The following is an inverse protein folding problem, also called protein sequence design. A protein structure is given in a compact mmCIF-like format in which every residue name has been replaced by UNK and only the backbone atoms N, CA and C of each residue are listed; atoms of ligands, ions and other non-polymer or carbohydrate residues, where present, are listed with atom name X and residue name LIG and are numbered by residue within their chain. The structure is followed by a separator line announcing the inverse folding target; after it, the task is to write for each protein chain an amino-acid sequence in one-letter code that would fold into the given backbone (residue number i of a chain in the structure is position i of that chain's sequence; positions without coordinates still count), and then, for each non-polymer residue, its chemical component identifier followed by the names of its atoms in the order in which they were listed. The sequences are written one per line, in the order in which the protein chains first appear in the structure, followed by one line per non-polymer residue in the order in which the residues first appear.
data_IF_334172877939
#
_entry.id   IF_334172877939
#
_cell.length_a   1.000
_cell.length_b   1.000
_cell.length_c   1.000
_cell.angle_alpha   90.00
_cell.angle_beta   90.00
_cell.angle_gamma   90.00
#
_symmetry.space_group_name_H-M   'P 1'
#
loop_
_entity.id
_entity.type
_entity.pdbx_description
1 polymer ?
#
# COMPACT_ATOMS: atom_id res chain seq x y z
N UNK A 1 -24.05 -1.96 -17.54
CA UNK A 1 -23.05 -0.26 -17.02
C UNK A 1 -23.80 0.35 -17.72
N UNK A 2 -24.11 1.28 -16.82
CA UNK A 2 -25.10 2.57 -16.69
C UNK A 2 -24.54 3.84 -17.84
N UNK A 3 -23.20 3.31 -17.74
CA UNK A 3 -21.97 4.87 -18.00
C UNK A 3 -20.43 4.37 -18.42
N UNK A 4 -21.03 3.22 -19.02
CA UNK A 4 -19.23 3.05 -19.97
C UNK A 4 -19.33 1.96 -20.77
N UNK A 5 -18.83 1.58 -21.68
CA UNK A 5 -19.08 0.33 -22.83
C UNK A 5 -17.78 -0.30 -22.57
N UNK A 6 -16.67 0.08 -21.19
CA UNK A 6 -15.74 -0.32 -20.52
C UNK A 6 -15.78 -0.97 -19.34
N UNK A 7 -14.94 -2.00 -18.90
CA UNK A 7 -14.81 -2.81 -18.24
C UNK A 7 -12.91 -3.24 -17.54
N UNK A 8 -13.03 -3.68 -16.58
CA UNK A 8 -12.00 -3.76 -15.89
C UNK A 8 -12.40 -5.09 -14.82
N UNK A 9 -11.49 -6.70 -15.75
CA UNK A 9 -11.76 -7.69 -15.03
C UNK A 9 -10.21 -8.27 -14.59
N UNK A 10 -10.42 -8.43 -12.96
CA UNK A 10 -9.34 -9.10 -12.18
C UNK A 10 -9.60 -10.77 -12.21
N UNK A 11 -8.30 -10.86 -13.17
CA UNK A 11 -8.55 -12.51 -12.51
C UNK A 11 -7.49 -12.90 -11.82
N UNK A 12 -7.62 -13.77 -9.91
CA UNK A 12 -6.24 -14.25 -9.72
C UNK A 12 -6.38 -16.05 -9.45
N UNK A 13 -4.97 -16.51 -8.99
CA UNK A 13 -5.15 -17.91 -8.66
C UNK A 13 -4.98 -18.34 -9.94
N UNK A 14 -4.15 -17.45 -11.09
CA UNK A 14 -3.85 -18.92 -12.43
C UNK A 14 -2.83 -19.75 -12.43
N UNK A 15 -2.11 -19.68 -11.67
CA UNK A 15 -1.33 -20.45 -11.07
C UNK A 15 -2.06 -21.92 -11.13
N UNK A 16 -3.11 -22.04 -10.85
CA UNK A 16 -3.88 -23.75 -10.44
C UNK A 16 -4.85 -23.99 -11.58
N UNK A 17 -4.52 -23.27 -12.61
CA UNK A 17 -5.21 -23.08 -13.75
C UNK A 17 -4.67 -24.30 -14.93
N UNK A 18 -6.00 -25.26 -14.98
CA UNK A 18 -5.96 -26.40 -16.12
C UNK A 18 -5.39 -26.49 -17.81
N UNK A 19 -5.14 -26.74 -18.21
CA UNK A 19 -5.02 -26.77 -19.76
C UNK A 19 -6.14 -26.21 -20.67
N UNK A 20 -7.48 -26.77 -20.19
CA UNK A 20 -9.07 -26.04 -20.17
C UNK A 20 -8.79 -24.57 -20.30
N UNK A 21 -8.51 -24.00 -18.93
CA UNK A 21 -8.82 -22.83 -18.65
C UNK A 21 -8.02 -22.17 -19.20
N UNK A 22 -6.26 -22.53 -19.20
CA UNK A 22 -5.89 -22.09 -19.88
C UNK A 22 -5.65 -21.86 -21.49
N UNK A 23 -6.38 -22.29 -22.32
CA UNK A 23 -6.17 -22.61 -23.45
C UNK A 23 -7.79 -21.44 -23.77
N UNK A 24 -9.17 -21.38 -22.81
CA UNK A 24 -9.78 -20.30 -22.95
C UNK A 24 -9.12 -18.98 -22.32
N UNK A 25 -8.41 -18.68 -21.67
CA UNK A 25 -8.02 -17.53 -21.26
C UNK A 25 -6.60 -16.66 -22.34
N UNK A 26 -6.24 -17.81 -23.14
CA UNK A 26 -5.32 -17.14 -24.45
C UNK A 26 -6.50 -17.13 -25.72
N UNK A 27 -7.32 -17.30 -26.14
CA UNK A 27 -8.53 -17.00 -26.58
C UNK A 27 -8.73 -15.54 -26.03
N UNK A 28 -9.51 -15.39 -25.11
CA UNK A 28 -10.00 -14.29 -24.77
C UNK A 28 -8.70 -13.07 -24.34
N UNK A 29 -7.81 -13.46 -24.47
CA UNK A 29 -6.97 -11.98 -24.87
C UNK A 29 -6.70 -12.20 -26.02
N UNK A 30 -6.44 -12.60 -26.86
CA UNK A 30 -6.21 -12.30 -28.66
C UNK A 30 -7.73 -11.48 -28.98
N UNK A 31 -8.85 -11.43 -28.20
CA UNK A 31 -10.17 -11.52 -28.66
C UNK A 31 -10.73 -10.20 -27.66
N UNK A 32 -9.68 -9.48 -27.09
CA UNK A 32 -9.57 -8.81 -25.66
C UNK A 32 -10.39 -7.34 -26.59
N UNK A 33 -11.59 -7.09 -25.78
CA UNK A 33 -12.13 -5.57 -26.71
C UNK A 33 -11.30 -4.36 -26.21
N UNK A 34 -10.70 -3.32 -26.64
CA UNK A 34 -10.15 -2.22 -26.57
C UNK A 34 -10.24 -1.52 -25.28
N UNK A 35 -11.76 -1.38 -25.33
CA UNK A 35 -12.43 -0.93 -23.66
C UNK A 35 -11.93 -1.87 -22.92
N UNK A 36 -11.72 -2.94 -22.85
CA UNK A 36 -11.87 -3.97 -21.33
C UNK A 36 -10.57 -4.31 -21.43
N UNK A 37 -10.11 -3.93 -19.78
CA UNK A 37 -8.71 -4.00 -18.86
C UNK A 37 -8.71 -5.23 -18.46
N UNK A 38 -8.26 -6.46 -18.91
CA UNK A 38 -7.39 -7.58 -18.09
C UNK A 38 -6.47 -8.04 -17.42
N UNK A 39 -6.36 -7.99 -15.70
CA UNK A 39 -5.31 -7.68 -14.83
C UNK A 39 -5.43 -9.30 -14.39
N UNK A 40 -4.01 -9.83 -14.45
CA UNK A 40 -4.04 -11.14 -14.29
C UNK A 40 -3.15 -11.19 -12.79
N UNK A 41 -3.06 -11.84 -11.85
CA UNK A 41 -2.11 -12.16 -10.69
C UNK A 41 -2.00 -13.30 -10.98
N UNK A 42 -0.43 -13.38 -10.34
CA UNK A 42 0.09 -14.94 -10.68
C UNK A 42 1.23 -14.69 -9.21
N UNK A 43 0.79 -15.50 -8.19
CA UNK A 43 2.75 -15.47 -6.92
C UNK A 43 3.36 -15.83 -7.40
N UNK A 44 4.06 -16.30 -8.67
CA UNK A 44 5.37 -16.62 -9.09
C UNK A 44 5.39 -18.14 -9.09
N UNK A 45 7.09 -18.00 -9.04
CA UNK A 45 7.27 -19.86 -9.47
C UNK A 45 6.69 -20.71 -10.30
N UNK A 46 6.72 -22.28 -10.24
CA UNK A 46 7.06 -23.39 -11.27
C UNK A 46 5.63 -23.17 -11.77
N UNK A 47 4.70 -23.21 -10.83
CA UNK A 47 2.73 -23.66 -11.48
C UNK A 47 2.65 -22.63 -12.23
N UNK A 48 2.00 -23.18 -13.19
CA UNK A 48 1.07 -22.19 -14.17
C UNK A 48 2.10 -21.41 -14.71
N UNK A 49 3.65 -21.51 -14.43
CA UNK A 49 4.84 -21.03 -15.78
C UNK A 49 4.54 -21.06 -16.96
N UNK A 50 4.00 -21.79 -17.47
CA UNK A 50 3.70 -22.25 -18.98
C UNK A 50 2.59 -21.10 -19.69
N UNK A 51 1.50 -21.18 -18.41
CA UNK A 51 0.96 -19.76 -19.20
C UNK A 51 0.81 -18.32 -18.56
N UNK A 52 2.19 -18.51 -18.00
CA UNK A 52 2.68 -16.91 -17.33
C UNK A 52 3.86 -16.09 -18.28
N UNK A 53 3.99 -17.10 -18.88
CA UNK A 53 5.06 -16.90 -20.33
C UNK A 53 4.16 -16.78 -21.27
N UNK A 54 3.60 -17.28 -21.73
CA UNK A 54 2.38 -17.41 -22.64
C UNK A 54 1.54 -15.86 -22.50
N UNK A 55 1.40 -15.22 -21.62
CA UNK A 55 0.59 -13.91 -21.19
C UNK A 55 1.40 -13.11 -21.39
N UNK A 56 3.09 -13.35 -20.93
CA UNK A 56 4.10 -12.07 -21.43
C UNK A 56 4.37 -11.96 -22.56
N UNK A 57 4.59 -13.27 -23.58
CA UNK A 57 5.00 -13.65 -24.89
C UNK A 57 3.56 -12.61 -25.78
N UNK A 58 2.39 -12.25 -25.08
CA UNK A 58 1.41 -11.48 -25.57
C UNK A 58 1.34 -10.47 -25.33
N UNK A 59 2.62 -9.49 -25.17
CA UNK A 59 2.75 -8.36 -25.08
C UNK A 59 1.67 -7.68 -23.92
N UNK A 60 1.76 -8.10 -22.73
CA UNK A 60 1.30 -7.95 -21.79
C UNK A 60 2.06 -6.80 -20.59
N UNK A 61 1.51 -6.03 -20.45
CA UNK A 61 2.00 -4.92 -19.34
C UNK A 61 2.65 -5.46 -17.89
N UNK A 62 3.81 -5.99 -17.70
CA UNK A 62 4.72 -6.76 -16.49
C UNK A 62 4.36 -5.93 -15.27
N UNK A 63 4.01 -6.39 -14.21
CA UNK A 63 4.44 -5.53 -13.31
C UNK A 63 4.83 -6.33 -12.08
N UNK A 64 6.19 -6.39 -11.94
CA UNK A 64 6.64 -7.02 -10.72
C UNK A 64 6.22 -6.76 -9.38
N UNK A 65 5.43 -7.62 -8.39
CA UNK A 65 5.09 -7.30 -7.07
C UNK A 65 5.37 -7.88 -6.11
N UNK A 66 7.21 -8.00 -6.34
CA UNK A 66 8.18 -8.53 -5.24
C UNK A 66 7.53 -7.75 -3.82
N UNK A 67 7.57 -8.53 -2.79
CA UNK A 67 7.75 -8.06 -1.51
C UNK A 67 8.77 -6.92 -1.31
N UNK A 68 8.39 -6.32 -0.72
CA UNK A 68 9.19 -5.11 -0.24
C UNK A 68 10.32 -5.28 0.41
N UNK A 69 11.36 -5.65 1.08
CA UNK A 69 12.29 -6.13 2.31
C UNK A 69 12.28 -4.58 3.29
N UNK A 70 12.53 -4.99 4.60
CA UNK A 70 12.45 -3.60 5.89
C UNK A 70 13.91 -3.31 5.32
N UNK A 71 13.88 -2.00 6.12
CA UNK A 71 15.17 -1.13 6.00
C UNK A 71 15.10 -0.27 3.97
N UNK A 72 16.66 -0.51 4.17
CA UNK A 72 16.51 0.57 2.65
C UNK A 72 15.98 -0.04 1.56
N UNK A 73 15.12 -0.97 1.10
CA UNK A 73 13.50 -0.91 0.12
C UNK A 73 12.52 -0.06 0.69
N UNK A 74 12.49 -0.31 2.06
CA UNK A 74 11.11 0.43 2.33
C UNK A 74 11.39 1.95 2.41
N UNK A 75 12.33 2.73 2.62
CA UNK A 75 13.25 3.85 2.53
C UNK A 75 12.70 4.47 0.57
N UNK A 76 13.38 3.08 -0.12
CA UNK A 76 13.19 3.40 -1.34
C UNK A 76 11.83 3.35 -1.88
N UNK A 77 11.13 3.43 -0.91
CA UNK A 77 9.35 2.45 -1.35
C UNK A 77 8.97 4.40 -0.94
N UNK A 78 8.95 4.87 0.06
CA UNK A 78 9.12 5.92 0.57
C UNK A 78 9.15 6.97 -0.05
N UNK A 79 10.23 7.41 -0.31
CA UNK A 79 10.83 8.35 -1.73
C UNK A 79 10.36 8.37 -2.77
N UNK A 80 10.43 6.85 -3.34
CA UNK A 80 9.39 6.79 -4.59
C UNK A 80 8.15 7.43 -4.64
N UNK A 81 7.21 7.19 -3.15
CA UNK A 81 5.64 7.59 -3.49
C UNK A 81 6.11 8.96 -3.62
N UNK A 82 6.53 9.89 -2.46
CA UNK A 82 6.74 11.46 -2.52
C UNK A 82 7.07 11.66 -3.98
N UNK A 83 7.67 10.85 -5.16
CA UNK A 83 8.15 11.37 -5.74
C UNK A 83 6.83 11.26 -7.06
N UNK A 84 6.02 10.29 -7.00
CA UNK A 84 4.59 10.19 -7.43
C UNK A 84 4.00 10.80 -7.65
N UNK A 85 4.01 11.26 -5.92
CA UNK A 85 3.33 12.57 -5.61
C UNK A 85 3.82 14.38 -6.48
N UNK A 86 5.15 13.99 -7.22
CA UNK A 86 5.45 15.22 -7.75
C UNK A 86 6.07 15.99 -6.66
N UNK A 87 5.94 15.57 -5.25
CA UNK A 87 6.86 15.92 -4.39
C UNK A 87 8.61 16.00 -3.82
N UNK A 88 9.15 16.62 -3.49
CA UNK A 88 10.67 16.14 -2.98
C UNK A 88 10.84 16.08 -1.59
N UNK A 89 11.26 15.35 -1.02
CA UNK A 89 11.87 14.92 -0.01
C UNK A 89 13.02 14.71 0.53
N UNK A 90 13.79 14.89 2.17
CA UNK A 90 14.84 15.29 2.46
C UNK A 90 15.28 13.38 2.78
N UNK A 91 16.47 13.27 2.73
CA UNK A 91 16.64 11.81 3.58
C UNK A 91 16.14 11.44 4.97
N UNK A 92 16.84 12.79 5.87
CA UNK A 92 15.94 12.85 7.25
C UNK A 92 14.94 12.17 7.32
N UNK A 93 14.10 12.71 6.57
CA UNK A 93 12.53 12.91 6.49
C UNK A 93 11.99 11.79 5.98
N UNK A 94 12.42 10.79 5.12
CA UNK A 94 12.18 9.65 4.42
C UNK A 94 12.52 8.56 5.85
N UNK A 95 13.60 8.44 6.49
CA UNK A 95 13.89 7.96 7.85
C UNK A 95 13.21 8.11 9.14
N UNK A 96 12.90 9.43 9.19
CA UNK A 96 11.72 9.96 10.15
C UNK A 96 10.45 9.48 10.24
N UNK A 97 9.84 9.03 9.10
CA UNK A 97 8.33 8.21 8.77
C UNK A 97 8.68 7.45 8.70
N UNK A 98 10.02 6.46 8.42
CA UNK A 98 10.20 4.83 8.46
C UNK A 98 10.24 4.57 9.85
N UNK A 99 10.70 5.42 10.58
CA UNK A 99 10.88 5.26 12.57
C UNK A 99 9.14 5.17 12.91
N UNK A 100 8.44 6.34 12.88
CA UNK A 100 7.63 6.67 13.07
C UNK A 100 6.54 5.63 12.69
N UNK A 101 6.34 5.18 11.35
CA UNK A 101 5.21 4.04 11.11
C UNK A 101 5.58 2.62 11.06
N UNK A 102 7.09 2.59 11.18
CA UNK A 102 7.44 1.00 10.99
C UNK A 102 7.68 0.59 9.10
N UNK A 103 7.35 -0.43 8.70
CA UNK A 103 7.34 -1.62 7.20
C UNK A 103 5.66 -1.73 6.58
N UNK A 104 4.80 -1.17 7.49
CA UNK A 104 3.69 -1.06 6.61
C UNK A 104 3.66 -0.53 5.23
N UNK A 105 3.94 -0.81 4.66
CA UNK A 105 3.26 -0.07 2.85
C UNK A 105 2.51 0.65 2.57
N UNK A 106 1.13 0.24 2.98
CA UNK A 106 -0.30 0.94 3.17
C UNK A 106 -0.33 2.03 3.63
N UNK A 107 -0.24 1.87 4.94
CA UNK A 107 0.26 3.00 5.98
C UNK A 107 0.95 3.55 6.13
N UNK A 108 2.42 3.95 4.93
CA UNK A 108 3.42 4.43 4.72
C UNK A 108 2.82 5.59 3.91
N UNK A 109 2.55 4.59 2.54
CA UNK A 109 1.61 5.50 1.69
C UNK A 109 0.80 6.69 1.78
N UNK A 110 -0.31 6.22 2.99
CA UNK A 110 -1.42 7.25 3.56
C UNK A 110 -0.58 8.33 4.03
N UNK A 111 0.86 8.03 4.69
CA UNK A 111 1.04 8.76 5.54
C UNK A 111 1.75 10.19 4.17
N UNK A 112 2.22 9.71 3.52
CA UNK A 112 3.12 10.29 1.92
C UNK A 112 1.86 11.19 1.33
N UNK A 113 0.70 10.71 1.34
CA UNK A 113 -0.56 11.22 0.72
C UNK A 113 -0.74 12.49 1.75
N UNK A 114 -0.74 12.28 2.95
CA UNK A 114 -1.07 13.46 3.71
C UNK A 114 -0.06 13.84 4.26
N UNK A 115 0.88 13.76 4.27
CA UNK A 115 1.99 14.68 4.09
C UNK A 115 2.06 16.15 3.12
N UNK A 116 1.77 15.30 1.97
CA UNK A 116 1.59 16.26 0.49
C UNK A 116 1.09 17.16 0.71
N UNK A 117 -0.55 16.84 0.87
CA UNK A 117 -1.59 17.09 1.18
C UNK A 117 -1.49 18.88 2.02
N UNK A 118 -0.56 18.78 3.26
CA UNK A 118 -0.89 19.06 4.50
C UNK A 118 0.42 20.38 4.61
N UNK A 119 1.45 19.99 3.87
CA UNK A 119 2.97 20.65 4.03
C UNK A 119 3.23 21.14 2.86
N UNK A 120 3.03 22.77 3.06
CA UNK A 120 3.36 23.42 1.57
C UNK A 120 4.98 23.57 1.48
N UNK A 121 5.95 23.16 2.12
CA UNK A 121 7.06 22.95 2.29
C UNK A 121 7.41 22.15 1.11
N UNK A 122 8.64 22.43 0.34
CA UNK A 122 9.52 21.94 -0.58
C UNK A 122 10.84 21.89 -0.85
N UNK A 123 11.40 21.12 -0.25
CA UNK A 123 11.44 19.72 -0.23
C UNK A 123 10.51 19.71 1.15
N UNK A 124 10.10 18.58 1.44
CA UNK A 124 9.17 18.21 2.43
C UNK A 124 10.39 17.34 3.51
N UNK A 125 11.04 18.55 5.16
CA UNK A 125 11.85 18.09 5.83
C UNK A 125 11.69 17.09 7.48
N UNK A 126 12.42 17.03 7.70
CA UNK A 126 12.14 16.01 9.28
C UNK A 126 11.47 16.56 9.99
N UNK A 127 11.73 17.80 10.10
CA UNK A 127 10.76 18.66 11.05
C UNK A 127 9.14 18.83 10.48
N UNK A 128 9.10 18.79 9.22
CA UNK A 128 7.48 18.70 8.59
C UNK A 128 7.10 17.10 9.21
N UNK A 129 7.77 16.41 9.62
CA UNK A 129 7.36 14.94 9.85
C UNK A 129 7.10 14.68 10.99
N UNK A 130 8.15 15.16 11.90
CA UNK A 130 8.06 15.26 13.54
C UNK A 130 6.45 16.04 13.65
N UNK A 131 6.99 17.42 13.14
CA UNK A 131 5.80 18.25 13.50
C UNK A 131 3.93 17.39 13.28
N UNK A 132 4.34 16.60 12.44
CA UNK A 132 3.00 15.87 12.20
C UNK A 132 2.49 14.64 12.99
N UNK A 133 3.51 14.06 12.87
CA UNK A 133 3.70 12.93 14.02
C UNK A 133 3.33 13.50 15.53
N UNK A 134 3.82 14.57 16.02
CA UNK A 134 3.84 14.87 17.76
C UNK A 134 2.38 15.13 17.65
N UNK A 135 1.70 16.01 16.99
CA UNK A 135 0.76 16.80 16.76
C UNK A 135 -0.80 15.74 16.66
N UNK A 136 -0.23 14.35 16.02
CA UNK A 136 -1.12 12.86 15.87
C UNK A 136 -0.95 12.27 16.78
N UNK A 137 -0.05 11.79 17.83
CA UNK A 137 0.03 11.22 18.94
C UNK A 137 -0.02 11.92 20.32
N UNK A 138 -0.08 13.22 20.19
CA UNK A 138 -0.81 14.54 21.33
C UNK A 138 -1.94 13.75 21.54
N UNK A 139 -3.18 14.27 19.59
CA UNK A 139 -4.38 14.53 19.69
C UNK A 139 -5.45 12.91 20.26
N UNK A 140 -4.05 11.85 20.01
CA UNK A 140 -4.94 10.48 20.64
C UNK A 140 -4.59 10.33 21.94
N UNK A 141 -3.58 10.71 22.79
CA UNK A 141 -3.52 11.14 23.63
C UNK A 141 -4.43 11.54 24.89
N UNK A 142 -4.33 12.93 24.46
CA UNK A 142 -5.85 13.45 24.96
C UNK A 142 -6.91 13.53 24.65
N UNK A 143 -7.37 12.82 23.62
CA UNK A 143 -8.62 12.54 23.47
C UNK A 143 -8.94 11.31 24.04
N UNK A 144 -8.16 10.16 24.77
CA UNK A 144 -8.38 8.91 25.63
C UNK A 144 -7.87 9.60 27.08
N UNK A 145 -7.65 10.20 27.39
CA UNK A 145 -7.73 11.46 29.00
C UNK A 145 -8.59 12.08 28.81
N UNK A 146 -8.88 12.92 28.16
CA UNK A 146 -10.56 13.27 28.05
C UNK A 146 -11.28 12.66 27.93
N UNK A 147 -11.68 11.32 27.48
CA UNK A 147 -12.64 10.52 28.15
C UNK A 147 -12.84 9.64 29.14
N UNK A 148 -10.92 9.74 29.50
CA UNK A 148 -11.11 9.06 31.18
C UNK A 148 -11.82 10.05 31.98
N UNK A 149 -11.04 11.10 31.90
CA UNK A 149 -12.03 12.80 33.02
C UNK A 149 -13.36 12.54 32.91
N UNK A 150 -13.95 12.50 31.64
CA UNK A 150 -15.18 12.65 31.52
C UNK A 150 -16.59 11.06 32.05
N UNK A 151 -15.32 10.38 32.41
CA UNK A 151 -16.06 9.03 32.99
C UNK A 151 -16.81 8.14 32.20
N UNK A 152 -15.99 8.35 30.27
CA UNK A 152 -17.05 7.27 29.63
C UNK A 152 -15.66 6.21 29.08
N UNK A 153 -15.44 5.59 30.11
CA UNK A 153 -14.89 4.78 30.43
C UNK A 153 -14.54 3.33 29.05
N UNK A 154 -15.87 3.43 28.55
CA UNK A 154 -16.31 2.44 27.60
C UNK A 154 -15.46 2.86 26.37
N UNK A 155 -15.17 3.92 26.18
CA UNK A 155 -14.92 4.86 24.50
C UNK A 155 -13.28 5.02 25.04
N UNK A 156 -13.22 5.21 26.30
CA UNK A 156 -11.39 5.43 26.82
C UNK A 156 -11.18 4.16 26.63
N UNK A 157 -11.31 3.06 26.63
CA UNK A 157 -11.05 1.30 26.94
C UNK A 157 -10.91 1.01 25.24
N UNK A 158 -11.72 1.75 24.03
CA UNK A 158 -11.69 1.54 22.97
C UNK A 158 -10.65 2.26 21.89
N UNK A 159 -10.38 3.48 22.49
CA UNK A 159 -9.43 4.70 22.33
C UNK A 159 -7.87 3.84 22.51
N UNK A 160 -7.43 3.21 23.65
CA UNK A 160 -6.33 2.95 24.14
C UNK A 160 -6.71 1.60 23.82
N UNK A 161 -7.43 0.86 23.61
CA UNK A 161 -7.14 -0.18 22.59
C UNK A 161 -6.31 -0.15 21.18
N UNK A 162 -7.12 0.94 20.27
CA UNK A 162 -7.11 0.98 19.11
C UNK A 162 -5.64 1.97 18.97
N UNK A 163 -4.94 2.68 19.64
CA UNK A 163 -3.19 3.00 20.03
C UNK A 163 -2.51 2.19 20.03
N UNK A 164 -3.26 1.08 20.99
CA UNK A 164 -2.11 0.03 21.34
C UNK A 164 -1.68 -1.11 19.82
N UNK A 165 -2.86 -1.33 19.39
CA UNK A 165 -2.70 -1.81 18.29
C UNK A 165 -2.32 -1.36 16.93
N UNK A 166 -2.23 -0.03 17.41
CA UNK A 166 -1.50 0.75 16.21
C UNK A 166 -0.14 0.62 16.46
N UNK A 167 0.15 0.91 17.43
CA UNK A 167 1.52 0.33 18.23
C UNK A 167 2.34 -0.89 17.72
N UNK A 168 1.19 -2.04 18.43
CA UNK A 168 1.91 -3.12 18.21
C UNK A 168 1.44 -4.12 16.87
N UNK A 169 0.92 -3.55 15.63
CA UNK A 169 1.48 -3.57 15.12
C UNK A 169 2.73 -3.37 13.84
N UNK A 170 3.14 -2.39 14.55
CA UNK A 170 4.73 -2.08 14.19
C UNK A 170 5.63 -2.82 15.02
N UNK A 171 5.38 -3.94 16.10
CA UNK A 171 6.29 -4.48 17.16
C UNK A 171 5.92 -6.46 16.51
N UNK A 172 5.03 -6.92 15.83
CA UNK A 172 5.09 -8.31 15.69
C UNK A 172 5.99 -8.72 14.15
N UNK A 173 7.10 -9.07 14.31
CA UNK A 173 7.98 -9.47 13.65
C UNK A 173 8.58 -10.70 14.22
N UNK A 174 8.05 -11.72 13.65
CA UNK A 174 8.33 -13.38 13.90
C UNK A 174 9.97 -13.37 14.25
N UNK A 175 10.38 -14.30 15.57
CA UNK A 175 11.29 -14.73 16.10
C UNK A 175 12.06 -15.64 14.80
#
# INVERSE_FOLDING_TARGET
NLFGDGGVVVLTGIDGADDRLAAALRQIIEDLPDNVYLVITHPGGMKGKALLDALKAADANVVDCAPVRKGSKTLEFIGREFASHKRKVTTPAVAALYESIGHDLGLLAGAVSQLVSDVDANPIDVDDVRHYFEGVAEVAGFTISDAVWERKYVEALRLLRQAMLSSDQGRVGPS
#
